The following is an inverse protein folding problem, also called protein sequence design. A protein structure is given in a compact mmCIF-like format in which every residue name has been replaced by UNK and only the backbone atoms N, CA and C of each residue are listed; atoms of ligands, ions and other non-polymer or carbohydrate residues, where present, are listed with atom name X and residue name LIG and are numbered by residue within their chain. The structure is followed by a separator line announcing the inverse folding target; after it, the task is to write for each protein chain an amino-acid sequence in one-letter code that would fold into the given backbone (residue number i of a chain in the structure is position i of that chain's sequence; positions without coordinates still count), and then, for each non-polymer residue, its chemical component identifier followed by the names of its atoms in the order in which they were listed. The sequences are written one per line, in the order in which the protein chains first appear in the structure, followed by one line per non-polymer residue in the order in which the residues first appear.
data_IF_448198001184
#
_entry.id   IF_448198001184
#
_cell.length_a   1.000
_cell.length_b   1.000
_cell.length_c   1.000
_cell.angle_alpha   90.00
_cell.angle_beta   90.00
_cell.angle_gamma   90.00
#
_symmetry.space_group_name_H-M   'P 1'
#
loop_
_entity.id
_entity.type
_entity.pdbx_description
1 polymer ?
#
# COMPACT_ATOMS: atom_id res chain seq x y z
N UNK A 1 17.00 -14.85 11.12
CA UNK A 1 15.09 -14.88 10.71
C UNK A 1 14.91 -13.54 10.87
N UNK A 2 14.19 -12.98 12.10
CA UNK A 2 13.60 -12.04 12.28
C UNK A 2 14.34 -10.83 11.67
N UNK A 3 15.50 -10.67 12.00
CA UNK A 3 16.68 -9.40 11.28
C UNK A 3 16.78 -9.03 9.81
N UNK A 4 16.35 -10.56 9.37
CA UNK A 4 16.58 -10.92 7.78
C UNK A 4 15.33 -10.53 6.57
N UNK A 5 14.24 -11.08 7.64
CA UNK A 5 12.82 -10.29 7.05
C UNK A 5 12.97 -9.67 6.97
N UNK A 6 12.97 -8.47 8.06
CA UNK A 6 13.27 -7.15 8.88
C UNK A 6 13.58 -6.79 7.48
N UNK A 7 14.77 -6.78 7.25
CA UNK A 7 16.15 -6.22 6.37
C UNK A 7 15.77 -6.23 4.94
N UNK A 8 14.99 -7.39 4.77
CA UNK A 8 14.72 -7.54 3.40
C UNK A 8 13.36 -7.03 3.06
N UNK A 9 12.48 -7.00 3.63
CA UNK A 9 10.93 -6.63 3.11
C UNK A 9 10.43 -5.40 3.95
N UNK A 10 11.25 -4.61 4.61
CA UNK A 10 10.62 -3.59 5.70
C UNK A 10 10.35 -2.47 4.38
N UNK A 11 11.47 -2.36 3.39
CA UNK A 11 11.36 -1.15 2.23
C UNK A 11 10.03 -1.18 1.20
N UNK A 12 10.67 -2.42 0.51
CA UNK A 12 8.90 -3.12 -0.12
C UNK A 12 8.01 -2.60 0.37
N UNK A 13 7.52 -3.53 1.31
CA UNK A 13 6.53 -3.24 1.90
C UNK A 13 5.85 -1.91 2.45
N UNK A 14 6.87 -1.12 3.12
CA UNK A 14 6.36 0.19 3.53
C UNK A 14 6.05 1.08 2.23
N UNK A 15 6.88 0.96 1.07
CA UNK A 15 6.64 1.60 -0.06
C UNK A 15 5.08 0.82 -1.11
N UNK A 16 4.80 -0.32 -0.71
CA UNK A 16 3.40 -0.63 -0.91
C UNK A 16 2.09 -0.57 -0.36
N UNK A 17 2.50 -0.70 0.96
CA UNK A 17 1.55 -0.06 2.26
C UNK A 17 0.96 1.57 1.92
N UNK A 18 2.14 2.15 1.94
CA UNK A 18 1.91 3.95 1.93
C UNK A 18 1.22 4.36 0.43
N UNK A 19 1.75 3.23 -0.52
CA UNK A 19 0.53 3.57 -1.77
C UNK A 19 -0.99 3.33 -1.51
N UNK A 20 -1.14 2.16 -0.99
CA UNK A 20 -2.41 1.52 -0.61
C UNK A 20 -2.92 2.72 0.73
N UNK A 21 -2.30 3.26 1.76
CA UNK A 21 -3.14 4.25 2.23
C UNK A 21 -3.29 5.84 2.14
N UNK A 22 -2.21 5.89 0.33
CA UNK A 22 -2.23 7.32 0.04
C UNK A 22 -1.45 8.20 0.89
N UNK A 23 -0.44 7.37 0.64
CA UNK A 23 0.59 8.48 1.24
C UNK A 23 1.02 8.63 2.56
N UNK A 24 -0.36 8.47 3.55
CA UNK A 24 0.12 8.63 5.10
C UNK A 24 0.88 7.71 5.77
N UNK A 25 2.43 8.57 6.03
CA UNK A 25 3.12 7.43 6.22
C UNK A 25 3.33 6.93 7.97
N UNK A 26 2.35 7.92 8.71
CA UNK A 26 2.77 6.70 10.21
C UNK A 26 1.41 5.47 10.33
N UNK A 27 0.40 6.06 9.11
CA UNK A 27 -0.83 4.40 9.07
C UNK A 27 0.32 3.21 8.14
N UNK A 28 1.15 4.25 7.19
CA UNK A 28 1.98 2.34 6.69
C UNK A 28 2.94 1.96 7.77
N UNK A 29 3.54 2.56 8.33
CA UNK A 29 4.24 2.13 9.51
C UNK A 29 3.37 1.47 10.28
N UNK A 30 2.67 1.31 10.81
CA UNK A 30 1.26 0.41 11.51
C UNK A 30 1.29 -0.66 11.32
N UNK A 31 1.20 -0.66 9.73
CA UNK A 31 0.50 -1.95 8.92
C UNK A 31 1.58 -2.67 9.11
N UNK A 32 2.93 -2.16 8.45
CA UNK A 32 4.22 -2.39 7.96
C UNK A 32 4.70 -3.30 9.64
N UNK A 33 4.31 -2.50 10.48
CA UNK A 33 5.25 -2.76 11.74
C UNK A 33 3.82 -4.55 12.52
N UNK A 34 2.87 -4.34 12.06
CA UNK A 34 2.36 -5.14 12.56
C UNK A 34 2.27 -6.32 11.51
N UNK A 35 2.51 -6.20 10.28
CA UNK A 35 3.01 -7.25 9.22
C UNK A 35 4.05 -8.23 9.51
N UNK A 36 4.84 -7.49 9.72
CA UNK A 36 6.41 -8.27 10.13
C UNK A 36 5.67 -8.62 11.63
N UNK A 37 5.52 -8.32 12.26
CA UNK A 37 4.91 -8.63 13.83
C UNK A 37 4.50 -9.97 13.68
N UNK A 38 3.27 -10.36 12.46
CA UNK A 38 2.57 -11.50 12.92
C UNK A 38 3.29 -12.45 11.64
N UNK A 39 4.22 -11.79 10.80
CA UNK A 39 5.23 -12.56 9.68
C UNK A 39 6.24 -13.25 11.17
N UNK A 40 6.89 -12.58 12.28
CA UNK A 40 7.49 -13.11 13.27
C UNK A 40 6.60 -14.24 13.88
N UNK A 41 5.72 -14.13 14.18
CA UNK A 41 4.97 -14.78 14.81
C UNK A 41 4.60 -16.40 14.54
N UNK A 42 4.47 -16.06 12.59
CA UNK A 42 4.78 -17.83 11.75
C UNK A 42 6.12 -17.73 11.53
N UNK A 43 7.15 -17.64 12.00
CA UNK A 43 8.20 -17.09 11.12
C UNK A 43 8.98 -18.88 10.88
N UNK A 44 8.33 -20.43 12.35
CA UNK A 44 8.52 -21.28 11.52
C UNK A 44 7.84 -21.67 10.35
N UNK A 45 7.29 -21.68 9.81
CA UNK A 45 6.30 -21.45 8.13
C UNK A 45 6.86 -20.80 7.03
N UNK A 46 7.49 -19.95 7.39
CA UNK A 46 7.56 -18.46 6.75
C UNK A 46 9.46 -18.24 6.40
N UNK A 47 10.16 -19.21 5.05
CA UNK A 47 11.21 -18.51 4.54
C UNK A 47 11.47 -17.14 4.00
N UNK A 48 12.21 -16.48 4.59
CA UNK A 48 12.75 -15.11 4.48
C UNK A 48 12.53 -15.01 2.54
N UNK A 49 12.98 -15.50 2.25
CA UNK A 49 13.14 -15.22 0.85
C UNK A 49 11.86 -15.34 -0.05
N UNK A 50 10.86 -16.41 0.31
CA UNK A 50 9.16 -16.60 -0.29
C UNK A 50 8.32 -15.89 0.79
N UNK A 51 8.41 -14.77 1.83
CA UNK A 51 7.52 -14.40 2.49
C UNK A 51 6.84 -13.31 1.75
N UNK A 52 7.26 -12.88 0.85
CA UNK A 52 6.44 -11.81 0.15
C UNK A 52 5.38 -11.95 -0.02
N UNK A 53 4.52 -13.12 -1.08
CA UNK A 53 2.87 -12.89 -1.07
C UNK A 53 2.33 -13.20 0.01
N UNK A 54 2.89 -13.59 1.02
CA UNK A 54 1.90 -13.95 2.47
C UNK A 54 2.36 -12.20 3.10
N UNK A 55 3.13 -11.98 3.00
CA UNK A 55 3.43 -10.23 3.38
C UNK A 55 2.41 -9.12 2.65
N UNK A 56 2.48 -9.47 1.67
CA UNK A 56 1.23 -8.39 0.85
C UNK A 56 -0.03 -8.98 0.94
N UNK A 57 -0.43 -9.93 1.10
CA UNK A 57 -1.71 -10.20 1.69
C UNK A 57 -2.40 -10.02 3.04
N UNK A 58 -1.17 -10.10 3.54
CA UNK A 58 -1.28 -9.75 5.48
C UNK A 58 -1.80 -8.11 5.33
N UNK A 59 -0.81 -7.41 4.75
CA UNK A 59 -0.73 -5.82 4.88
C UNK A 59 -1.76 -5.20 3.88
N UNK A 60 -2.43 -6.03 2.92
CA UNK A 60 -3.80 -5.78 2.25
C UNK A 60 -4.67 -5.91 3.44
N UNK A 61 -5.01 -7.19 3.81
CA UNK A 61 -5.68 -7.44 4.51
C UNK A 61 -6.28 -5.89 5.93
N UNK A 62 -4.97 -5.76 6.25
CA UNK A 62 -4.91 -4.74 7.41
C UNK A 62 -5.27 -3.56 6.91
N UNK A 63 -5.07 -3.23 5.96
CA UNK A 63 -5.08 -1.75 4.78
C UNK A 63 -7.05 -1.97 4.85
N UNK A 64 -7.74 -2.59 4.17
CA UNK A 64 -9.20 -3.02 3.67
C UNK A 64 -10.25 -3.10 5.34
N UNK A 65 -9.62 -3.89 6.30
CA UNK A 65 -10.17 -4.05 7.39
C UNK A 65 -10.15 -2.74 8.22
N UNK A 66 -9.41 -1.69 8.00
CA UNK A 66 -9.89 -0.16 8.87
C UNK A 66 -8.61 -0.84 9.71
N UNK A 67 -7.64 -1.14 9.66
CA UNK A 67 -6.98 -1.90 10.87
C UNK A 67 -6.52 -0.18 12.09
N UNK A 68 -6.06 0.84 11.36
CA UNK A 68 -5.79 1.78 12.40
C UNK A 68 -7.18 2.56 13.19
N UNK A 69 -8.43 2.14 12.15
CA UNK A 69 -9.75 3.10 12.69
C UNK A 69 -9.59 2.07 13.95
N UNK A 70 -9.93 0.92 13.97
CA UNK A 70 -9.78 -0.46 14.92
C UNK A 70 -8.90 -0.03 16.23
N UNK A 71 -7.68 0.33 15.56
CA UNK A 71 -6.17 0.49 16.97
C UNK A 71 -6.83 1.96 17.92
N UNK A 72 -7.11 2.76 16.57
CA UNK A 72 -7.71 3.95 17.47
C UNK A 72 -9.15 4.48 18.43
N UNK A 73 -9.58 3.06 18.40
CA UNK A 73 -11.20 3.10 19.26
C UNK A 73 -10.42 2.09 20.12
N UNK A 74 -9.53 1.36 20.37
CA UNK A 74 -9.30 0.62 21.47
C UNK A 74 -8.60 1.13 22.30
N UNK A 75 -7.69 1.96 21.49
CA UNK A 75 -6.54 3.10 22.17
C UNK A 75 -6.74 4.39 22.89
N UNK A 76 -8.03 4.52 23.30
CA UNK A 76 -8.32 5.92 23.73
C UNK A 76 -7.81 6.48 24.78
N UNK A 77 -6.71 7.09 24.94
CA UNK A 77 -5.78 7.88 25.56
C UNK A 77 -4.80 8.99 24.24
N UNK A 78 -5.08 10.08 25.12
CA UNK A 78 -4.70 11.36 24.22
C UNK A 78 -3.12 11.25 24.32
N UNK A 79 -2.08 11.31 22.69
CA UNK A 79 -1.14 11.77 22.81
C UNK A 79 -0.97 12.41 22.14
N UNK A 80 0.24 13.63 22.30
CA UNK A 80 0.48 15.29 21.90
C UNK A 80 1.12 14.90 20.04
N UNK A 81 1.22 15.52 19.09
CA UNK A 81 2.05 15.00 17.70
C UNK A 81 3.74 15.87 17.63
N UNK A 82 4.21 15.54 18.05
CA UNK A 82 5.60 15.74 16.87
C UNK A 82 7.16 14.52 16.30
N UNK A 83 7.30 14.73 15.21
CA UNK A 83 8.47 14.92 15.09
C UNK A 83 8.27 13.46 13.73
N UNK A 84 8.42 13.95 12.51
CA UNK A 84 8.77 13.47 10.98
C UNK A 84 10.07 14.14 10.70
N UNK A 85 10.90 12.94 10.63
CA UNK A 85 12.51 13.09 10.23
C UNK A 85 12.65 13.82 7.96
N UNK A 86 13.46 14.89 8.63
CA UNK A 86 13.57 15.32 6.67
C UNK A 86 14.46 14.42 5.98
N UNK A 87 13.65 13.83 4.43
CA UNK A 87 14.13 14.02 3.37
C UNK A 87 14.49 14.74 2.47
N UNK A 88 15.84 15.14 2.10
CA UNK A 88 16.27 16.09 1.53
C UNK A 88 16.44 15.77 -0.33
N UNK A 89 16.00 15.81 -1.16
CA UNK A 89 16.93 16.78 -2.11
C UNK A 89 16.46 15.32 -3.19
N UNK A 90 15.41 15.35 -3.93
CA UNK A 90 15.23 14.72 -5.49
C UNK A 90 14.31 15.12 -6.05
N UNK A 91 14.06 16.50 -6.20
CA UNK A 91 12.76 17.51 -6.30
C UNK A 91 11.94 16.53 -7.34
N UNK A 92 12.47 17.13 -8.46
CA UNK A 92 11.63 16.58 -9.83
C UNK A 92 10.83 14.88 -9.82
N UNK A 93 11.72 14.07 -8.89
CA UNK A 93 11.40 12.71 -8.19
C UNK A 93 9.98 12.72 -7.40
N UNK A 94 10.56 13.16 -6.35
CA UNK A 94 9.60 13.62 -5.22
C UNK A 94 8.39 14.11 -5.61
N UNK A 95 8.65 15.50 -6.40
CA UNK A 95 7.03 15.78 -6.89
C UNK A 95 6.40 15.06 -7.96
N UNK A 96 6.91 14.39 -9.12
CA UNK A 96 6.36 12.86 -9.46
C UNK A 96 6.12 11.79 -8.50
N UNK A 97 6.34 11.53 -7.63
CA UNK A 97 5.79 10.69 -6.52
C UNK A 97 4.81 10.83 -5.94
N UNK A 98 4.88 12.56 -5.33
CA UNK A 98 3.58 12.88 -4.68
C UNK A 98 2.47 12.82 -5.36
N UNK A 99 2.91 13.49 -6.90
CA UNK A 99 1.86 13.55 -7.77
C UNK A 99 0.68 12.61 -7.71
N UNK A 100 2.04 11.42 -8.08
CA UNK A 100 0.98 10.07 -8.78
C UNK A 100 0.57 9.52 -6.97
N UNK A 101 0.98 9.73 -6.11
CA UNK A 101 0.14 9.72 -4.44
C UNK A 101 -1.13 10.31 -4.33
N UNK A 102 -1.09 11.17 -5.10
CA UNK A 102 -2.31 12.55 -4.98
C UNK A 102 -3.10 11.45 -6.05
N UNK A 103 -2.72 11.25 -6.88
CA UNK A 103 -3.77 10.97 -8.03
C UNK A 103 -4.63 9.23 -7.33
N UNK A 104 -3.51 8.77 -6.87
CA UNK A 104 -3.84 7.41 -6.13
C UNK A 104 -5.04 7.86 -4.82
N UNK A 105 -4.60 8.97 -4.07
CA UNK A 105 -5.49 9.30 -3.35
C UNK A 105 -7.17 9.76 -3.23
N UNK A 106 -7.36 10.43 -4.94
CA UNK A 106 -8.68 10.37 -5.11
C UNK A 106 -9.19 8.85 -5.54
N UNK A 107 -8.68 7.70 -5.86
CA UNK A 107 -9.72 6.82 -5.53
C UNK A 107 -10.03 6.13 -4.67
N UNK A 108 -11.35 5.73 -4.88
CA UNK A 108 -11.37 4.44 -3.88
C UNK A 108 -10.80 3.42 -3.34
N UNK A 109 -10.58 2.92 -2.18
CA UNK A 109 -9.82 1.64 -1.61
C UNK A 109 -9.50 0.52 -2.68
N UNK A 110 -10.82 0.32 -3.13
CA UNK A 110 -11.14 -0.85 -4.21
C UNK A 110 -10.42 -0.35 -5.31
N UNK A 111 -10.78 0.68 -5.92
CA UNK A 111 -9.96 1.15 -7.28
C UNK A 111 -8.32 0.83 -7.11
N UNK A 112 -8.05 1.93 -6.11
CA UNK A 112 -6.00 1.44 -6.03
C UNK A 112 -5.76 0.23 -5.26
N UNK A 113 -6.45 -1.02 -4.89
CA UNK A 113 -6.22 -2.25 -4.68
C UNK A 113 -5.76 -2.73 -5.71
N UNK A 114 -6.91 -2.64 -7.03
CA UNK A 114 -6.59 -2.97 -8.07
C UNK A 114 -5.70 -2.47 -8.63
N UNK A 115 -5.10 -1.42 -8.86
CA UNK A 115 -3.85 -0.62 -9.84
C UNK A 115 -2.58 -0.82 -9.44
N UNK A 116 -2.18 -1.11 -7.81
CA UNK A 116 -1.44 -1.41 -6.83
C UNK A 116 -1.24 -3.00 -7.33
N UNK A 117 -2.15 -3.76 -7.53
CA UNK A 117 -1.65 -5.14 -7.86
C UNK A 117 -1.14 -5.45 -9.31
N UNK A 118 -1.95 -4.79 -10.34
CA UNK A 118 -1.44 -4.71 -11.58
C UNK A 118 -0.12 -4.22 -12.02
N UNK A 119 0.17 -3.01 -11.82
CA UNK A 119 0.95 -2.09 -12.32
C UNK A 119 1.82 -1.98 -11.53
N UNK A 120 2.40 -1.98 -10.33
CA UNK A 120 3.29 -1.90 -9.17
C UNK A 120 3.85 -3.28 -8.86
N UNK A 121 2.72 -4.11 -8.36
CA UNK A 121 3.13 -5.29 -8.57
C UNK A 121 3.25 -6.88 -9.62
N UNK A 122 3.04 -6.01 -10.43
CA UNK A 122 3.14 -6.23 -11.80
C UNK A 122 2.25 -7.82 -11.72
N UNK A 123 0.98 -7.70 -11.04
CA UNK A 123 0.51 -8.97 -11.57
C UNK A 123 -0.44 -9.44 -13.00
N UNK A 124 -0.71 -10.29 -12.76
CA UNK A 124 -1.60 -10.77 -14.05
C UNK A 124 -2.63 -11.13 -13.53
N UNK A 125 -3.75 -10.62 -14.43
CA UNK A 125 -5.29 -10.48 -13.65
C UNK A 125 -5.98 -11.18 -12.89
N UNK A 126 -5.28 -12.49 -13.03
CA UNK A 126 -5.59 -13.84 -12.46
C UNK A 126 -5.05 -13.75 -11.27
N UNK A 127 -3.59 -13.46 -10.97
CA UNK A 127 -2.69 -13.47 -10.28
C UNK A 127 -4.10 -12.63 -8.64
N UNK A 128 -3.82 -11.26 -9.20
CA UNK A 128 -4.49 -10.04 -8.80
C UNK A 128 -5.65 -10.77 -7.98
N UNK A 129 -6.47 -11.11 -8.94
CA UNK A 129 -7.77 -11.86 -8.71
C UNK A 129 -7.79 -12.54 -7.14
N UNK A 130 -7.11 -13.36 -7.47
CA UNK A 130 -6.62 -14.34 -6.54
C UNK A 130 -6.12 -13.55 -4.94
N UNK A 131 -4.88 -12.80 -5.30
CA UNK A 131 -4.76 -12.06 -3.91
C UNK A 131 -6.15 -10.98 -3.75
N UNK A 132 -6.66 -10.44 -4.24
CA UNK A 132 -7.88 -9.55 -3.76
C UNK A 132 -8.99 -10.25 -3.57
N UNK A 133 -9.01 -12.00 -3.33
CA UNK A 133 -10.26 -12.68 -3.33
C UNK A 133 -11.96 -12.02 -4.03
N UNK A 134 -11.28 -11.68 -5.18
CA UNK A 134 -12.87 -10.93 -5.85
C UNK A 134 -12.27 -11.61 -7.92
N UNK A 135 -13.42 -11.90 -8.27
CA UNK A 135 -13.72 -12.36 -9.60
C UNK A 135 -12.53 -11.52 -10.88
N UNK A 136 -12.13 -12.38 -11.64
CA UNK A 136 -11.11 -11.83 -12.69
C UNK A 136 -12.28 -10.52 -13.31
N UNK A 137 -12.91 -10.97 -13.69
CA UNK A 137 -13.87 -10.16 -14.09
C UNK A 137 -14.71 -8.84 -13.53
N UNK A 138 -14.14 -8.67 -12.14
CA UNK A 138 -14.45 -7.67 -11.52
C UNK A 138 -12.88 -6.46 -11.26
N UNK A 139 -11.86 -7.53 -11.34
CA UNK A 139 -10.60 -7.19 -11.33
C UNK A 139 -10.66 -6.08 -12.55
N UNK A 140 -10.82 -6.76 -13.78
CA UNK A 140 -11.23 -5.70 -15.26
C UNK A 140 -11.92 -4.54 -15.08
N UNK A 141 -12.96 -4.59 -14.93
CA UNK A 141 -14.36 -3.77 -14.91
C UNK A 141 -13.56 -2.92 -13.55
N UNK A 142 -13.13 -3.15 -12.57
CA UNK A 142 -12.32 -1.91 -11.62
C UNK A 142 -11.26 -1.71 -12.10
N UNK A 143 -10.32 -1.81 -13.05
CA UNK A 143 -8.89 -1.38 -13.20
C UNK A 143 -9.54 -0.21 -14.00
N UNK A 144 -10.66 -1.11 -15.05
CA UNK A 144 -10.69 0.18 -16.40
C UNK A 144 -11.67 1.86 -15.89
N UNK A 145 -12.55 1.38 -14.64
CA UNK A 145 -12.70 2.88 -14.00
C UNK A 145 -11.77 3.48 -12.93
N UNK A 146 -10.75 2.60 -12.40
CA UNK A 146 -9.57 3.11 -11.39
C UNK A 146 -8.49 4.02 -12.42
N UNK A 147 -8.38 3.47 -13.55
CA UNK A 147 -7.24 4.26 -14.42
C UNK A 147 -8.25 5.16 -15.31
N UNK A 148 -9.43 4.90 -15.20
CA UNK A 148 -10.30 6.66 -15.90
C UNK A 148 -10.33 7.82 -14.58
N UNK A 149 -10.52 7.04 -13.63
CA UNK A 149 -10.76 8.28 -12.43
C UNK A 149 -9.08 8.85 -12.12
N UNK A 150 -8.37 8.02 -12.51
CA UNK A 150 -6.76 8.14 -12.45
C UNK A 150 -6.39 9.62 -13.68
N UNK A 151 -6.94 9.30 -14.83
CA UNK A 151 -6.44 10.24 -15.80
C UNK A 151 -7.26 11.59 -15.38
N UNK A 152 -8.35 11.48 -15.21
CA UNK A 152 -9.32 13.01 -15.13
C UNK A 152 -8.35 13.76 -13.43
N UNK A 153 -8.15 12.85 -12.13
CA UNK A 153 -7.46 13.37 -11.69
C UNK A 153 -6.60 13.71 -11.74
N UNK A 154 -5.17 13.48 -13.15
CA UNK A 154 -3.76 13.98 -12.95
C UNK A 154 -4.46 15.12 -14.17
N UNK A 155 -5.43 15.11 -14.87
CA UNK A 155 -5.93 16.32 -15.84
C UNK A 155 -6.05 17.12 -15.23
N UNK A 156 -7.20 17.46 -13.86
CA UNK A 156 -7.52 18.24 -13.06
C UNK A 156 -5.93 19.08 -12.57
N UNK A 157 -4.92 18.19 -12.46
CA UNK A 157 -3.58 18.76 -11.59
C UNK A 157 -2.48 19.30 -13.15
N UNK A 158 -2.88 19.53 -13.74
CA UNK A 158 -2.30 19.73 -14.78
C UNK A 158 -0.91 18.78 -15.67
N UNK A 159 -1.19 17.38 -15.33
CA UNK A 159 -0.24 16.73 -15.84
C UNK A 159 -1.02 15.67 -16.93
N UNK A 160 -0.68 16.31 -18.06
CA UNK A 160 -1.28 16.19 -19.47
C UNK A 160 0.32 15.51 -19.83
N UNK A 161 0.04 14.18 -21.05
CA UNK A 161 0.97 13.84 -21.42
C UNK A 161 1.67 15.31 -22.54
N UNK A 162 2.81 15.73 -22.67
CA UNK A 162 3.77 16.38 -23.51
C UNK A 162 3.89 15.05 -24.72
#
# INVERSE_FOLDING_TARGET
MVRQLYGRWRGPLHGYVLRMVGGDYQHAEDIVQETLFRAWRHSDELSPEQAGPWLYTVARNLVVSGYRRRVARATEIPIEPDDLPPVADEVDHVLQSWQVAEALRALSADHRSVVIELYYRRRTVTEAAKSLGIPAGTVKSRSFYALRALRDALAERGVTES
#
